data_IF_392981643957
#
_entry.id   IF_392981643957
#
_cell.length_a   1.000
_cell.length_b   1.000
_cell.length_c   1.000
_cell.angle_alpha   90.00
_cell.angle_beta   90.00
_cell.angle_gamma   90.00
#
_symmetry.space_group_name_H-M   'P 1'
#
loop_
_entity.id
_entity.type
_entity.pdbx_description
1 polymer ?
#
# COMPACT_ATOMS: atom_id res chain seq x y z
N UNK A 1 12.75 22.65 0.39
CA UNK A 1 12.68 20.55 0.66
C UNK A 1 13.66 20.85 2.16
N UNK A 2 14.16 21.30 2.20
CA UNK A 2 15.06 20.82 3.64
C UNK A 2 14.02 20.98 4.85
N UNK A 3 13.55 22.47 4.76
CA UNK A 3 12.55 22.90 5.74
C UNK A 3 11.57 22.14 6.15
N UNK A 4 11.35 21.42 5.21
CA UNK A 4 9.79 20.78 4.83
C UNK A 4 10.14 19.17 5.85
N UNK A 5 11.48 18.99 5.44
CA UNK A 5 12.38 18.02 6.23
C UNK A 5 12.65 17.87 7.95
N UNK A 6 13.03 19.07 8.39
CA UNK A 6 13.67 19.65 9.76
C UNK A 6 11.76 19.46 10.67
N UNK A 7 11.13 19.98 9.82
CA UNK A 7 9.75 20.31 10.36
C UNK A 7 8.84 18.52 10.53
N UNK A 8 9.71 17.68 9.33
CA UNK A 8 8.55 16.17 9.57
C UNK A 8 9.76 15.50 10.86
N UNK A 9 11.18 15.38 10.95
CA UNK A 9 11.89 15.18 12.22
C UNK A 9 11.26 15.53 13.35
N UNK A 10 11.28 16.86 13.52
CA UNK A 10 11.13 17.75 15.00
C UNK A 10 9.53 17.41 15.18
N UNK A 11 8.37 16.85 14.41
CA UNK A 11 7.09 16.84 14.94
C UNK A 11 6.58 15.20 14.98
N UNK A 12 7.26 14.67 14.53
CA UNK A 12 7.29 13.01 14.56
C UNK A 12 6.45 12.06 13.17
N UNK A 13 5.38 11.32 13.68
CA UNK A 13 4.33 10.97 12.32
C UNK A 13 4.17 11.72 11.50
N UNK A 14 4.48 11.46 9.97
CA UNK A 14 4.65 11.90 9.02
C UNK A 14 2.93 12.29 8.18
N UNK A 15 2.20 11.08 8.44
CA UNK A 15 1.40 10.96 8.32
C UNK A 15 0.18 12.22 9.27
N UNK A 16 0.73 12.39 10.49
CA UNK A 16 -0.45 13.54 10.95
C UNK A 16 -0.06 15.06 10.10
N UNK A 17 0.62 15.12 9.44
CA UNK A 17 1.44 16.04 9.02
C UNK A 17 1.00 16.53 7.39
N UNK A 18 1.48 15.67 6.73
CA UNK A 18 1.64 15.20 5.31
C UNK A 18 0.61 13.96 5.03
N UNK A 19 0.05 13.94 3.61
CA UNK A 19 -0.24 13.25 3.15
C UNK A 19 0.06 11.60 3.65
N UNK A 20 -0.35 10.27 3.31
CA UNK A 20 -0.21 8.90 3.10
C UNK A 20 1.31 8.65 2.27
N UNK A 21 1.13 9.63 1.06
CA UNK A 21 2.00 9.35 -0.15
C UNK A 21 3.45 9.79 0.35
N UNK A 22 3.20 10.90 1.59
CA UNK A 22 4.95 11.40 2.03
C UNK A 22 5.30 10.39 3.11
N UNK A 23 4.39 9.24 3.10
CA UNK A 23 4.88 8.61 4.22
C UNK A 23 5.53 7.41 4.04
N UNK A 24 4.77 7.12 2.69
CA UNK A 24 5.16 6.01 1.53
C UNK A 24 6.85 6.63 0.89
N UNK A 25 6.82 7.83 0.52
CA UNK A 25 8.06 8.08 -0.11
C UNK A 25 9.35 7.91 1.16
N UNK A 26 9.07 8.08 2.44
CA UNK A 26 9.98 7.93 3.53
C UNK A 26 10.14 6.22 3.87
N UNK A 27 9.19 5.34 3.27
CA UNK A 27 9.07 4.01 3.71
C UNK A 27 10.02 3.74 2.65
N UNK A 28 9.78 3.73 1.81
CA UNK A 28 10.88 3.18 -0.13
C UNK A 28 12.13 3.95 0.44
N UNK A 29 12.31 4.72 0.96
CA UNK A 29 13.75 5.78 1.21
C UNK A 29 14.50 4.96 2.00
N UNK A 30 13.66 4.33 3.20
CA UNK A 30 14.45 4.03 4.35
C UNK A 30 15.08 2.58 3.85
N UNK A 31 13.83 1.71 3.07
CA UNK A 31 14.40 0.36 2.42
C UNK A 31 15.13 0.54 1.84
N UNK A 32 15.00 1.48 0.99
CA UNK A 32 16.65 1.60 0.03
C UNK A 32 18.27 2.18 0.47
N UNK A 33 17.93 2.77 2.01
CA UNK A 33 19.17 2.86 2.94
C UNK A 33 19.21 2.01 3.83
N UNK A 34 18.59 0.60 4.36
CA UNK A 34 18.83 -0.20 4.96
C UNK A 34 18.54 0.44 6.37
N UNK A 35 17.30 1.04 6.29
CA UNK A 35 16.47 1.76 7.32
C UNK A 35 15.34 1.10 7.96
N UNK A 36 15.37 0.97 9.49
CA UNK A 36 13.96 0.08 10.14
C UNK A 36 12.88 1.25 8.82
N UNK A 37 11.69 0.45 8.26
CA UNK A 37 10.70 0.60 7.30
C UNK A 37 9.40 1.24 8.13
N UNK A 38 9.86 2.39 8.87
CA UNK A 38 8.70 3.01 9.98
C UNK A 38 7.64 4.11 9.06
N UNK A 39 8.21 4.29 7.53
CA UNK A 39 7.43 5.70 7.07
C UNK A 39 7.49 7.05 7.87
N UNK A 40 7.78 7.01 8.97
CA UNK A 40 8.69 8.32 10.23
C UNK A 40 9.55 8.60 9.80
N UNK A 41 9.74 10.26 9.50
CA UNK A 41 11.09 10.86 9.00
C UNK A 41 11.75 10.86 10.64
N UNK A 42 12.62 9.90 11.26
CA UNK A 42 13.26 10.19 12.77
C UNK A 42 14.43 10.77 11.89
N UNK A 43 15.71 10.96 13.29
CA UNK A 43 16.73 11.98 13.33
C UNK A 43 17.45 11.28 12.02
N UNK A 44 17.43 9.90 11.79
CA UNK A 44 18.37 8.90 10.92
C UNK A 44 17.88 9.42 9.77
N UNK A 45 16.76 8.83 9.33
CA UNK A 45 15.53 9.25 8.24
C UNK A 45 16.29 10.49 7.70
N UNK A 46 16.23 11.45 8.79
CA UNK A 46 16.00 12.86 7.92
C UNK A 46 17.71 13.15 7.62
N UNK A 47 18.88 12.81 8.41
CA UNK A 47 20.33 12.95 7.89
C UNK A 47 20.40 12.53 6.74
N UNK A 48 20.04 11.21 6.61
CA UNK A 48 20.44 10.40 5.15
C UNK A 48 19.38 11.06 4.22
N UNK A 49 18.14 11.42 3.83
CA UNK A 49 17.61 12.64 3.37
C UNK A 49 18.34 14.06 3.14
N UNK A 50 19.27 14.27 4.05
CA UNK A 50 19.65 15.35 4.02
C UNK A 50 20.69 15.42 2.90
N UNK A 51 21.77 14.19 3.48
CA UNK A 51 22.73 14.03 2.71
C UNK A 51 22.56 13.47 1.17
N UNK A 52 21.13 12.68 0.47
CA UNK A 52 21.11 12.40 -0.20
C UNK A 52 20.63 13.75 -1.09
N UNK A 53 19.64 14.57 -0.92
CA UNK A 53 19.86 16.00 -1.38
C UNK A 53 20.92 17.00 -1.74
N UNK A 54 22.07 16.68 -0.96
CA UNK A 54 23.40 17.07 -1.14
C UNK A 54 24.31 16.76 -1.78
N UNK A 55 24.29 15.86 -1.88
CA UNK A 55 25.12 15.09 -2.97
C UNK A 55 23.99 15.28 -4.45
N UNK A 56 22.97 15.51 -4.59
CA UNK A 56 22.08 15.53 -5.69
C UNK A 56 22.58 17.05 -6.61
N UNK A 57 23.08 18.21 -5.57
CA UNK A 57 22.69 19.31 -6.09
C UNK A 57 24.07 20.23 -6.50
N UNK A 58 24.56 19.75 -6.15
CA UNK A 58 26.63 19.92 -6.39
C UNK A 58 26.36 21.49 -5.91
N UNK A 59 27.77 22.07 -6.08
CA UNK A 59 27.90 23.32 -5.19
C UNK A 59 26.83 24.29 -5.83
N UNK A 60 26.36 25.52 -4.76
CA UNK A 60 25.12 26.20 -5.01
C UNK A 60 25.78 27.07 -6.73
N UNK A 61 24.51 26.63 -7.50
CA UNK A 61 24.73 27.90 -8.42
C UNK A 61 24.13 28.80 -7.94
N UNK A 62 24.54 30.35 -8.18
CA UNK A 62 23.96 31.71 -7.77
C UNK A 62 22.37 31.79 -7.57
N UNK A 63 21.48 31.77 -6.74
CA UNK A 63 20.39 32.24 -6.65
C UNK A 63 19.58 33.29 -7.57
N UNK A 64 18.94 33.53 -8.95
CA UNK A 64 18.47 34.61 -9.55
C UNK A 64 17.84 35.23 -8.50
N UNK A 65 17.36 36.77 -8.87
CA UNK A 65 17.29 37.69 -8.06
C UNK A 65 15.79 37.69 -7.81
N UNK A 66 14.92 37.86 -6.92
CA UNK A 66 13.05 37.70 -6.81
C UNK A 66 12.50 39.04 -7.92
N UNK A 67 12.08 38.52 -8.97
CA UNK A 67 10.91 39.21 -9.55
C UNK A 67 9.77 39.08 -8.40
N UNK A 68 9.46 41.14 -8.55
CA UNK A 68 8.44 40.97 -7.60
C UNK A 68 7.36 40.13 -7.73
N UNK A 69 6.79 39.24 -6.88
CA UNK A 69 5.46 38.38 -6.86
C UNK A 69 4.23 38.86 -7.24
N UNK A 70 3.77 38.49 -8.12
CA UNK A 70 2.47 39.28 -8.37
C UNK A 70 1.24 38.75 -7.63
N UNK A 71 0.31 39.49 -7.14
CA UNK A 71 -0.47 39.18 -6.26
C UNK A 71 -1.58 38.25 -6.22
N UNK A 72 -1.31 37.45 -5.11
CA UNK A 72 -2.25 36.29 -5.29
C UNK A 72 -3.57 35.62 -5.91
N UNK A 73 -4.04 35.67 -6.67
CA UNK A 73 -4.67 35.05 -7.03
C UNK A 73 -6.06 34.28 -6.06
N UNK A 74 -7.41 34.38 -5.76
CA UNK A 74 -7.96 33.74 -4.83
C UNK A 74 -7.70 32.29 -5.41
N UNK A 75 -7.53 31.71 -4.27
CA UNK A 75 -7.86 29.82 -4.12
C UNK A 75 -8.72 29.66 -4.30
N UNK A 76 -8.98 28.98 -4.97
CA UNK A 76 -10.24 27.98 -5.33
C UNK A 76 -11.22 27.60 -3.74
N UNK A 77 -11.96 28.01 -3.70
CA UNK A 77 -12.83 27.37 -2.70
C UNK A 77 -12.42 25.46 -2.76
N UNK A 78 -11.92 25.23 -1.70
CA UNK A 78 -12.46 23.63 -1.67
C UNK A 78 -13.60 23.34 -1.93
N UNK A 79 -13.94 22.60 -3.06
CA UNK A 79 -14.17 21.45 -3.55
C UNK A 79 -14.92 20.19 -2.18
N UNK A 80 -16.52 20.44 -1.44
CA UNK A 80 -16.73 19.81 -0.47
C UNK A 80 -15.98 18.21 -0.87
N UNK A 81 -15.49 17.61 -0.19
CA UNK A 81 -15.07 16.15 -0.08
C UNK A 81 -16.33 15.66 -0.44
N UNK A 82 -17.00 14.45 -1.09
CA UNK A 82 -17.83 14.02 -1.73
C UNK A 82 -18.30 12.91 -0.41
N UNK A 83 -19.23 13.35 0.21
CA UNK A 83 -20.32 12.83 0.99
C UNK A 83 -19.14 11.19 1.29
N UNK A 84 -19.44 10.85 2.53
CA UNK A 84 -19.00 9.16 2.29
C UNK A 84 -19.72 8.36 1.90
N UNK A 85 -19.38 7.25 0.47
CA UNK A 85 -20.56 6.56 0.23
C UNK A 85 -20.93 5.90 1.02
N UNK A 86 -22.02 5.16 1.54
CA UNK A 86 -21.91 4.10 2.77
C UNK A 86 -20.88 2.61 2.54
N UNK A 87 -20.35 2.99 3.64
CA UNK A 87 -19.63 1.93 3.46
C UNK A 87 -20.45 0.18 3.91
N UNK A 88 -20.27 -0.73 2.69
CA UNK A 88 -20.87 -2.14 2.86
C UNK A 88 -21.02 -2.29 4.14
N UNK A 89 -21.97 -3.04 4.58
CA UNK A 89 -21.86 -3.80 5.82
C UNK A 89 -20.53 -4.42 5.85
N UNK A 90 -19.96 -5.37 6.61
CA UNK A 90 -19.13 -6.29 7.46
C UNK A 90 -19.56 -7.38 6.72
N UNK A 91 -18.79 -7.88 6.11
CA UNK A 91 -18.67 -9.86 5.86
C UNK A 91 -18.39 -10.35 6.84
N UNK A 92 -19.27 -11.35 7.16
CA UNK A 92 -19.12 -12.22 8.31
C UNK A 92 -17.81 -12.68 7.93
N UNK A 93 -17.02 -13.06 9.44
CA UNK A 93 -15.70 -13.52 9.67
C UNK A 93 -14.91 -13.04 8.64
N UNK A 94 -14.63 -11.93 8.61
CA UNK A 94 -13.42 -11.18 7.65
C UNK A 94 -12.81 -10.33 9.38
N UNK A 95 -11.94 -9.85 9.31
CA UNK A 95 -10.69 -8.81 10.39
C UNK A 95 -11.31 -7.53 9.99
N UNK A 96 -11.41 -6.48 10.89
CA UNK A 96 -11.07 -5.27 10.73
C UNK A 96 -10.36 -4.49 9.67
N UNK A 97 -9.13 -5.38 9.63
CA UNK A 97 -8.01 -4.84 8.47
C UNK A 97 -8.23 -5.88 7.21
N UNK A 98 -8.86 -6.62 7.00
CA UNK A 98 -9.30 -7.54 5.98
C UNK A 98 -10.76 -6.36 5.33
N UNK A 99 -11.41 -5.96 5.70
CA UNK A 99 -12.49 -5.47 5.41
C UNK A 99 -12.31 -3.98 5.10
N UNK A 100 -11.16 -3.50 5.75
CA UNK A 100 -10.54 -2.26 5.29
C UNK A 100 -9.63 -2.48 3.64
N UNK A 101 -9.42 -3.31 3.69
CA UNK A 101 -8.31 -3.92 2.40
C UNK A 101 -9.38 -3.91 1.00
N UNK A 102 -10.41 -4.78 1.25
CA UNK A 102 -11.80 -4.62 0.68
C UNK A 102 -12.27 -3.49 0.24
N UNK A 103 -12.35 -2.73 1.17
CA UNK A 103 -13.32 -1.71 0.64
C UNK A 103 -12.13 -0.60 -0.32
N UNK A 104 -11.12 -0.54 0.11
CA UNK A 104 -9.62 0.24 -0.61
C UNK A 104 -9.79 -0.13 -1.90
N UNK A 105 -9.82 -1.62 -2.11
CA UNK A 105 -9.67 -2.35 -3.47
C UNK A 105 -10.94 -2.09 -4.17
N UNK A 106 -12.21 -1.69 -3.64
CA UNK A 106 -13.21 -1.97 -4.41
C UNK A 106 -13.66 -0.09 -4.63
N UNK A 107 -13.07 0.74 -3.96
CA UNK A 107 -13.23 2.05 -4.14
C UNK A 107 -12.25 2.20 -5.43
N UNK A 108 -11.00 1.70 -5.42
CA UNK A 108 -10.06 1.88 -6.91
C UNK A 108 -10.71 1.35 -7.89
N UNK A 109 -11.33 0.34 -7.91
CA UNK A 109 -12.48 -0.46 -8.65
C UNK A 109 -13.66 0.10 -9.26
N UNK A 110 -14.33 1.40 -8.48
CA UNK A 110 -15.24 1.97 -8.88
C UNK A 110 -14.40 3.15 -9.64
N UNK A 111 -13.08 3.63 -9.16
CA UNK A 111 -12.39 4.52 -9.78
C UNK A 111 -12.40 4.53 -10.84
N UNK A 112 -11.82 3.42 -11.48
CA UNK A 112 -11.36 2.80 -12.45
C UNK A 112 -12.93 2.19 -13.76
N UNK A 113 -14.64 2.18 -13.06
CA UNK A 113 -15.28 2.14 -13.72
C UNK A 113 -15.69 0.52 -13.97
N UNK A 114 -14.70 -0.35 -13.07
CA UNK A 114 -14.76 -1.80 -13.54
C UNK A 114 -15.55 -2.27 -11.95
N UNK A 115 -16.39 -3.69 -11.97
CA UNK A 115 -17.69 -3.87 -11.05
C UNK A 115 -16.59 -4.31 -9.71
N UNK A 116 -17.55 -3.67 -8.33
CA UNK A 116 -16.21 -4.79 -7.66
C UNK A 116 -16.29 -5.45 -7.41
N UNK A 117 -15.17 -6.53 -6.56
CA UNK A 117 -14.82 -7.42 -6.10
C UNK A 117 -16.04 -8.05 -5.27
N UNK A 118 -16.57 -9.66 -4.73
CA UNK A 118 -16.86 -10.11 -3.98
C UNK A 118 -16.24 -10.69 -3.20
N UNK A 119 -16.67 -10.79 -2.00
CA UNK A 119 -15.32 -11.87 -0.61
C UNK A 119 -16.05 -13.47 -1.15
N UNK A 120 -15.13 -13.80 -1.61
CA UNK A 120 -14.93 -15.46 -1.05
C UNK A 120 -14.16 -15.85 0.04
N UNK A 121 -14.70 -16.77 1.22
CA UNK A 121 -14.44 -16.66 2.26
C UNK A 121 -13.01 -18.06 1.71
N UNK A 122 -13.36 -18.67 1.30
CA UNK A 122 -11.99 -19.98 0.66
C UNK A 122 -11.00 -19.22 0.31
N UNK A 123 -11.30 -18.01 -0.62
CA UNK A 123 -9.40 -17.62 -1.13
C UNK A 123 -9.60 -16.49 0.24
N UNK A 124 -10.05 -16.11 1.50
CA UNK A 124 -9.75 -15.26 2.29
C UNK A 124 -8.49 -16.24 3.52
N UNK A 125 -9.14 -17.72 3.22
CA UNK A 125 -8.80 -18.89 4.05
C UNK A 125 -7.33 -19.11 3.10
N UNK A 126 -7.26 -19.29 2.01
CA UNK A 126 -6.18 -19.17 1.69
C UNK A 126 -5.19 -18.49 1.54
N UNK A 127 -5.79 -16.79 1.22
CA UNK A 127 -4.56 -15.60 1.53
C UNK A 127 -4.46 -15.73 2.86
N UNK A 128 -4.77 -15.91 4.02
CA UNK A 128 -5.04 -15.98 5.49
C UNK A 128 -3.05 -17.03 5.65
N UNK A 129 -3.56 -18.61 4.96
CA UNK A 129 -2.37 -19.52 4.83
C UNK A 129 -1.20 -19.07 4.47
N UNK A 130 -1.74 -18.50 3.16
CA UNK A 130 -0.46 -17.78 2.67
C UNK A 130 0.74 -16.50 3.48
N UNK A 131 -0.29 -15.73 4.00
CA UNK A 131 0.60 -15.21 4.65
C UNK A 131 0.57 -15.42 5.95
N UNK A 132 0.69 -16.68 6.57
CA UNK A 132 1.15 -17.12 7.64
C UNK A 132 2.22 -17.83 7.55
N UNK A 133 2.21 -18.80 6.14
CA UNK A 133 3.79 -19.44 5.81
C UNK A 133 4.95 -18.41 5.33
N UNK A 134 4.13 -17.47 4.39
CA UNK A 134 5.54 -15.94 4.59
C UNK A 134 6.08 -15.46 5.57
N UNK A 135 5.40 -15.84 6.76
CA UNK A 135 5.84 -15.07 8.38
C UNK A 135 6.96 -16.69 8.90
N UNK A 136 5.80 -17.86 8.72
CA UNK A 136 6.83 -18.90 9.69
C UNK A 136 8.30 -19.57 8.92
N UNK A 137 8.12 -19.48 7.62
CA UNK A 137 9.39 -19.76 6.43
C UNK A 137 10.12 -18.55 6.26
N UNK A 138 9.83 -17.25 7.05
CA UNK A 138 10.93 -16.20 6.17
C UNK A 138 10.71 -15.77 5.57
N UNK A 139 10.03 -15.64 4.03
CA UNK A 139 10.21 -15.25 3.01
C UNK A 139 8.99 -14.34 2.10
N UNK A 140 9.22 -14.16 1.02
CA UNK A 140 8.09 -12.98 0.28
C UNK A 140 8.07 -13.36 -1.00
N UNK A 141 7.07 -14.09 -1.43
CA UNK A 141 7.60 -15.05 -2.62
C UNK A 141 6.17 -15.55 -3.30
N UNK A 142 5.49 -15.22 -4.23
CA UNK A 142 4.47 -15.99 -5.06
C UNK A 142 4.61 -17.40 -4.83
N UNK A 143 5.98 -17.83 -4.59
CA UNK A 143 6.15 -19.31 -4.72
C UNK A 143 6.39 -19.74 -3.12
N UNK A 144 5.18 -20.99 -2.46
CA UNK A 144 5.64 -21.08 -1.48
C UNK A 144 6.55 -22.22 -1.24
N UNK A 145 7.64 -22.93 -0.09
CA UNK A 145 8.57 -23.42 -0.07
C UNK A 145 7.26 -24.66 0.66
N UNK A 146 6.33 -24.34 0.95
CA UNK A 146 5.22 -25.41 1.88
C UNK A 146 3.92 -26.13 0.75
N UNK A 147 4.03 -24.85 -0.26
CA UNK A 147 2.73 -25.54 -1.05
C UNK A 147 3.07 -25.42 -2.76
N UNK A 148 4.22 -24.62 -3.27
CA UNK A 148 4.77 -24.49 -3.98
C UNK A 148 3.85 -23.39 -5.04
N UNK A 149 3.68 -23.16 -6.06
CA UNK A 149 3.10 -22.02 -6.65
C UNK A 149 1.40 -21.78 -6.32
N UNK A 150 1.46 -20.25 -6.11
CA UNK A 150 0.10 -19.69 -5.38
C UNK A 150 -0.97 -20.35 -5.67
N UNK A 151 -1.50 -20.76 -7.22
CA UNK A 151 -2.44 -21.44 -7.75
C UNK A 151 -2.87 -22.68 -6.78
N UNK A 152 -1.87 -23.48 -6.46
CA UNK A 152 -2.09 -24.73 -5.72
C UNK A 152 -2.93 -24.91 -4.72
N UNK A 153 -2.32 -23.77 -3.28
CA UNK A 153 -3.14 -22.96 -2.25
C UNK A 153 -4.49 -22.41 -2.08
N UNK A 154 -4.95 -21.78 -3.75
CA UNK A 154 -5.87 -21.21 -3.92
C UNK A 154 -6.93 -22.57 -4.46
N UNK A 155 -6.57 -23.53 -5.39
CA UNK A 155 -7.36 -24.42 -5.58
C UNK A 155 -7.39 -25.37 -4.39
N UNK A 156 -6.61 -25.37 -3.69
CA UNK A 156 -7.24 -26.50 -2.47
C UNK A 156 -8.60 -26.23 -1.88
N UNK A 157 -8.74 -24.71 -2.25
CA UNK A 157 -9.53 -24.41 -1.21
C UNK A 157 -11.08 -24.24 -2.07
N UNK A 158 -10.96 -23.67 -3.03
CA UNK A 158 -12.01 -22.93 -4.16
C UNK A 158 -11.69 -24.45 -5.62
N UNK A 159 -11.08 -25.42 -5.30
CA UNK A 159 -11.48 -26.51 -6.34
C UNK A 159 -11.22 -25.80 -8.00
N UNK A 160 -12.04 -26.08 -8.67
CA UNK A 160 -12.29 -25.54 -10.53
C UNK A 160 -13.33 -24.57 -11.01
N UNK A 161 -13.56 -23.86 -9.45
CA UNK A 161 -14.46 -22.74 -9.33
C UNK A 161 -14.42 -22.23 -10.30
N UNK A 162 -12.91 -21.58 -10.50
CA UNK A 162 -12.54 -20.52 -11.46
C UNK A 162 -11.93 -21.10 -12.39
N UNK A 163 -11.51 -19.89 -13.48
CA UNK A 163 -11.29 -20.50 -14.70
C UNK A 163 -9.73 -19.31 -14.57
N UNK A 164 -9.75 -18.28 -14.06
CA UNK A 164 -8.96 -17.42 -13.73
C UNK A 164 -8.34 -16.86 -12.09
N UNK A 165 -7.05 -17.02 -11.83
CA UNK A 165 -6.12 -17.25 -10.23
C UNK A 165 -5.29 -16.05 -10.53
N UNK A 166 -4.98 -15.08 -9.21
CA UNK A 166 -4.36 -14.25 -9.15
C UNK A 166 -3.76 -13.84 -8.00
N UNK A 167 -2.69 -13.32 -8.24
CA UNK A 167 -1.99 -13.03 -6.33
C UNK A 167 -1.71 -11.87 -6.25
N UNK A 168 -1.66 -10.82 -5.71
CA UNK A 168 -0.78 -10.01 -4.90
C UNK A 168 -0.26 -10.23 -3.35
N UNK A 169 0.92 -9.56 -3.80
CA UNK A 169 1.31 -9.56 -2.15
C UNK A 169 2.35 -8.13 -1.42
N UNK A 170 1.84 -7.85 -0.03
CA UNK A 170 2.34 -6.62 0.14
C UNK A 170 2.95 -7.63 1.48
N UNK A 171 4.15 -6.30 2.05
CA UNK A 171 4.65 -6.53 3.43
C UNK A 171 4.72 -5.09 3.77
N UNK A 172 3.90 -4.15 4.72
CA UNK A 172 3.69 -3.16 5.16
C UNK A 172 3.52 -2.97 6.70
N UNK A 173 3.48 -1.68 7.61
CA UNK A 173 3.01 -1.99 8.62
C UNK A 173 0.96 -1.36 9.20
N UNK A 174 0.81 -0.96 8.16
CA UNK A 174 -0.46 -0.72 8.12
C UNK A 174 -1.22 -1.10 6.37
N UNK A 175 -2.58 -1.43 6.64
CA UNK A 175 -3.48 -2.22 5.38
C UNK A 175 -3.44 -0.81 4.63
N UNK A 176 -3.46 0.37 4.51
CA UNK A 176 -3.43 1.89 3.96
C UNK A 176 -1.50 2.13 3.45
N UNK A 177 -1.55 1.10 4.27
CA UNK A 177 0.59 1.40 3.53
C UNK A 177 0.19 0.29 2.20
N UNK A 178 -0.44 -1.11 2.63
CA UNK A 178 0.20 -1.83 1.59
C UNK A 178 -0.60 -1.68 0.39
N UNK A 179 -2.01 -1.40 0.76
CA UNK A 179 -3.02 -1.26 -0.74
C UNK A 179 -2.22 -0.07 -1.45
N UNK A 180 -1.85 1.35 -1.21
CA UNK A 180 -1.49 2.16 -2.25
C UNK A 180 -0.41 1.58 -2.53
N UNK A 181 1.05 0.57 -2.05
CA UNK A 181 2.01 0.22 -2.33
C UNK A 181 1.95 -0.59 -3.89
N UNK A 182 0.60 -1.70 -3.62
CA UNK A 182 0.12 -2.37 -4.26
C UNK A 182 -0.50 -1.68 -5.95
N UNK A 183 -1.45 -0.36 -5.51
CA UNK A 183 -1.39 0.65 -6.35
C UNK A 183 -0.62 0.73 -7.26
N UNK A 184 0.38 1.66 -6.29
CA UNK A 184 1.52 2.19 -7.03
C UNK A 184 2.12 1.16 -8.13
N UNK A 185 2.35 -0.09 -7.65
CA UNK A 185 2.76 -0.96 -8.89
C UNK A 185 2.19 -1.67 -9.90
N UNK A 186 2.75 -1.13 -11.14
CA UNK A 186 1.90 -1.37 -12.40
C UNK A 186 1.80 -2.88 -12.59
N UNK A 187 2.23 -3.63 -12.13
CA UNK A 187 1.85 -5.57 -11.75
C UNK A 187 0.94 -5.66 -11.18
N UNK A 188 0.85 -5.28 -9.57
CA UNK A 188 0.15 -5.27 -8.50
C UNK A 188 -1.42 -4.86 -8.97
N UNK A 189 -1.44 -3.17 -9.55
CA UNK A 189 -2.53 -2.52 -10.36
C UNK A 189 -3.68 -3.67 -10.84
N UNK A 190 -2.27 -4.12 -12.45
CA UNK A 190 -2.95 -4.60 -13.22
C UNK A 190 -4.07 -5.85 -12.55
N UNK A 191 -3.74 -6.81 -11.74
CA UNK A 191 -4.32 -7.75 -10.76
C UNK A 191 -5.30 -6.73 -10.00
N UNK A 192 -5.71 -5.72 -9.51
CA UNK A 192 -6.56 -5.14 -9.08
C UNK A 192 -7.43 -4.99 -9.68
N UNK A 193 -7.23 -3.92 -11.15
CA UNK A 193 -8.31 -3.40 -11.94
C UNK A 193 -8.79 -4.41 -12.93
N UNK A 194 -8.62 -5.93 -12.69
CA UNK A 194 -8.45 -6.12 -13.82
C UNK A 194 -10.17 -7.13 -14.10
N UNK A 195 -10.75 -6.84 -14.63
CA UNK A 195 -12.21 -7.06 -14.84
C UNK A 195 -12.36 -8.76 -15.02
N UNK A 196 -12.22 -9.59 -15.31
CA UNK A 196 -11.52 -10.88 -15.03
C UNK A 196 -12.03 -11.36 -13.96
N UNK A 197 -11.45 -10.93 -12.75
CA UNK A 197 -12.01 -11.20 -11.34
C UNK A 197 -13.04 -10.65 -10.92
N UNK A 198 -13.71 -11.47 -10.17
CA UNK A 198 -15.09 -11.51 -9.89
C UNK A 198 -15.11 -11.57 -8.34
N UNK A 199 -14.11 -12.55 -7.63
CA UNK A 199 -13.97 -12.79 -6.08
C UNK A 199 -12.59 -12.45 -5.83
N UNK A 200 -12.36 -12.19 -4.41
CA UNK A 200 -11.62 -11.66 -3.82
C UNK A 200 -11.37 -12.16 -2.42
N UNK A 201 -10.25 -13.15 -2.05
CA UNK A 201 -9.50 -13.10 -0.84
C UNK A 201 -8.80 -12.21 0.15
N UNK A 202 -9.03 -11.72 0.99
CA UNK A 202 -7.47 -11.10 1.38
C UNK A 202 -7.37 -11.80 2.67
N UNK A 203 -5.83 -12.10 3.07
CA UNK A 203 -5.41 -12.60 4.29
C UNK A 203 -4.41 -12.04 4.57
N UNK A 204 -4.18 -11.41 6.19
CA UNK A 204 -3.32 -10.20 7.11
C UNK A 204 -3.01 -11.49 8.39
N UNK A 205 -1.91 -11.26 8.55
CA UNK A 205 -1.18 -11.86 9.61
C UNK A 205 -0.49 -10.69 9.88
N UNK A 206 -0.21 -10.15 10.95
CA UNK A 206 0.37 -9.47 12.22
C UNK A 206 1.68 -10.04 12.45
N UNK A 207 3.01 -9.65 12.03
CA UNK A 207 4.43 -10.00 12.33
C UNK A 207 5.45 -10.22 10.96
N UNK A 208 6.39 -10.82 11.02
CA UNK A 208 7.35 -10.89 9.97
C UNK A 208 7.88 -9.32 9.59
N UNK A 209 9.11 -9.15 8.74
CA UNK A 209 9.92 -7.96 9.03
C UNK A 209 9.52 -6.78 8.34
N UNK A 210 7.96 -6.56 8.38
CA UNK A 210 7.00 -5.82 7.43
C UNK A 210 6.37 -4.98 8.70
N UNK A 211 6.19 -6.43 9.45
CA UNK A 211 5.04 -5.42 10.76
C UNK A 211 3.46 -6.62 10.17
N UNK A 212 3.27 -5.86 8.96
CA UNK A 212 2.17 -7.21 8.59
C UNK A 212 2.36 -7.52 7.03
N UNK A 213 2.28 -9.43 6.98
CA UNK A 213 2.34 -9.80 5.70
C UNK A 213 0.93 -9.84 5.30
N UNK A 214 0.63 -9.10 3.96
CA UNK A 214 -0.59 -9.62 3.70
C UNK A 214 -0.46 -10.26 2.37
N UNK A 215 -1.87 -10.73 1.87
CA UNK A 215 -1.75 -11.32 0.42
C UNK A 215 -3.29 -11.35 0.08
N UNK A 216 -3.40 -11.08 -1.17
CA UNK A 216 -4.79 -11.01 -2.23
C UNK A 216 -4.72 -12.06 -3.03
N UNK A 217 -5.97 -13.19 -3.10
CA UNK A 217 -6.19 -14.42 -3.83
C UNK A 217 -7.52 -13.77 -4.57
N UNK A 218 -7.15 -13.55 -5.93
CA UNK A 218 -8.19 -13.32 -6.84
C UNK A 218 -8.58 -14.43 -7.35
N UNK A 219 -10.23 -14.60 -8.01
CA UNK A 219 -10.66 -15.55 -8.63
C UNK A 219 -11.81 -15.06 -9.36
N UNK A 220 -11.63 -15.49 -10.50
CA UNK A 220 -12.58 -15.12 -11.90
C UNK A 220 -12.84 -16.01 -12.73
#
# INVERSE_FOLDING_TARGET
>A
MLDALNFMHLKGNTSTYYTTVTAYAVYYFQRSTNQYMTGIVDLYTYNALKDKYQAKIGTPTPTPTPTPTPTPTPTPTPTPAPAPTPQPDPVPGLTVEEQEMINLVNQERAKAGVAPLKVDMRLVESAREKSQDMIDNNYFSHTSPTWGQFSVIIRQKVGSDYGYLGENLAGAPSVTMAHNSLMNSSGHRKNILNPNYKNIGIGIKKGGPYGMMLTQHFGG
#
